data_IF_209121608653
#
_entry.id   IF_209121608653
#
_cell.length_a   1.000
_cell.length_b   1.000
_cell.length_c   1.000
_cell.angle_alpha   90.00
_cell.angle_beta   90.00
_cell.angle_gamma   90.00
#
_symmetry.space_group_name_H-M   'P 1'
#
loop_
_entity.id
_entity.type
_entity.pdbx_description
1 polymer ?
#
# COMPACT_ATOMS: atom_id res chain seq x y z
N UNK A 1 -26.94 -4.71 10.91
CA UNK A 1 -25.93 -4.27 10.76
C UNK A 1 -25.00 -4.48 9.47
N UNK A 2 -25.07 -3.56 8.32
CA UNK A 2 -24.01 -3.66 7.39
C UNK A 2 -22.42 -3.87 8.13
N UNK A 3 -22.02 -4.74 8.60
CA UNK A 3 -20.26 -4.66 8.41
C UNK A 3 -19.93 -3.73 7.25
N UNK A 4 -19.15 -2.32 7.64
CA UNK A 4 -18.77 -1.47 6.07
C UNK A 4 -18.00 -2.81 5.75
N UNK A 5 -18.01 -2.48 4.46
CA UNK A 5 -17.31 -3.34 3.37
C UNK A 5 -15.60 -3.16 3.17
N UNK A 6 -15.49 -1.59 3.85
CA UNK A 6 -14.37 -1.18 4.39
C UNK A 6 -13.05 -1.67 5.24
N UNK A 7 -13.64 -2.50 6.35
CA UNK A 7 -13.12 -2.86 7.34
C UNK A 7 -12.67 -4.73 6.71
N UNK A 8 -13.25 -5.18 5.98
CA UNK A 8 -13.56 -6.56 5.92
C UNK A 8 -12.16 -6.64 4.55
N UNK A 9 -11.75 -6.22 4.38
CA UNK A 9 -10.51 -6.04 2.76
C UNK A 9 -9.32 -6.11 3.33
N UNK A 10 -9.22 -5.04 4.85
CA UNK A 10 -7.46 -5.12 5.87
C UNK A 10 -7.45 -6.40 5.51
N UNK A 11 -7.80 -7.58 6.10
CA UNK A 11 -7.50 -9.07 6.60
C UNK A 11 -7.14 -9.82 4.70
N UNK A 12 -7.54 -9.54 3.86
CA UNK A 12 -6.34 -9.88 2.48
C UNK A 12 -5.29 -8.63 1.97
N UNK A 13 -4.94 -7.76 2.46
CA UNK A 13 -3.63 -7.67 2.63
C UNK A 13 -2.74 -7.26 3.06
N UNK A 14 -1.61 -7.71 2.63
CA UNK A 14 0.36 -7.67 3.28
C UNK A 14 0.37 -6.54 3.93
N UNK A 15 0.23 -6.49 5.32
CA UNK A 15 1.10 -5.46 6.07
C UNK A 15 2.62 -5.08 5.92
N UNK A 16 2.66 -4.23 5.62
CA UNK A 16 3.97 -3.90 5.66
C UNK A 16 4.81 -2.63 6.21
N UNK A 17 5.24 -3.36 7.49
CA UNK A 17 6.07 -2.11 8.30
C UNK A 17 6.94 -1.33 8.01
N UNK A 18 7.54 -0.38 8.12
CA UNK A 18 8.35 0.60 8.38
C UNK A 18 9.66 -0.24 7.90
N UNK A 19 10.16 -1.04 9.05
CA UNK A 19 10.87 -2.03 9.14
C UNK A 19 11.61 -2.25 7.25
N UNK A 20 10.30 -3.05 6.60
CA UNK A 20 9.89 -3.43 5.44
C UNK A 20 10.58 -2.38 4.02
N UNK A 21 9.62 -1.34 4.31
CA UNK A 21 9.72 -0.49 3.48
C UNK A 21 10.86 0.69 3.40
N UNK A 22 10.95 1.04 4.46
CA UNK A 22 12.00 2.05 4.58
C UNK A 22 11.21 3.28 4.89
N UNK A 23 9.51 3.80 5.08
CA UNK A 23 8.82 4.62 4.83
C UNK A 23 8.42 4.70 6.51
N UNK A 24 8.32 6.24 6.95
CA UNK A 24 8.02 6.26 7.97
C UNK A 24 6.79 5.98 8.77
N UNK A 25 5.75 5.34 8.08
CA UNK A 25 4.69 4.74 8.36
C UNK A 25 4.30 2.87 7.83
N UNK A 26 3.42 2.76 7.91
CA UNK A 26 2.70 1.19 8.11
C UNK A 26 1.84 1.18 6.47
N UNK A 27 1.58 0.67 5.58
CA UNK A 27 1.92 0.37 4.33
C UNK A 27 1.05 -1.12 4.04
N UNK A 28 -0.10 -0.77 3.36
CA UNK A 28 -0.70 -2.05 2.66
C UNK A 28 -1.06 -2.12 1.44
N UNK A 29 -0.71 -3.46 0.80
CA UNK A 29 -0.91 -4.19 -0.54
C UNK A 29 -1.85 -5.30 -0.55
N UNK A 30 -2.61 -5.30 -1.46
CA UNK A 30 -3.19 -6.87 -1.66
C UNK A 30 -2.98 -6.98 -3.48
N UNK A 31 -3.42 -8.10 -3.42
CA UNK A 31 -3.75 -8.88 -4.26
C UNK A 31 -4.94 -8.06 -5.18
N UNK A 32 -5.71 -8.29 -6.02
CA UNK A 32 -6.40 -7.68 -7.14
C UNK A 32 -7.51 -8.15 -6.65
N UNK A 33 -7.85 -9.37 -6.43
CA UNK A 33 -9.21 -10.51 -5.86
C UNK A 33 -10.43 -9.98 -7.17
N UNK A 34 -11.23 -9.15 -6.32
CA UNK A 34 -12.76 -8.92 -7.03
C UNK A 34 -12.75 -7.47 -7.28
N UNK A 35 -11.52 -6.75 -6.99
CA UNK A 35 -11.57 -5.16 -7.14
C UNK A 35 -11.72 -4.86 -8.56
N UNK A 36 -12.59 -3.66 -8.47
CA UNK A 36 -13.10 -2.87 -9.76
C UNK A 36 -12.13 -2.07 -10.27
N UNK A 37 -11.41 -1.64 -9.12
CA UNK A 37 -10.10 -0.38 -9.15
C UNK A 37 -9.23 -0.73 -10.25
N UNK A 38 -8.03 0.07 -10.24
CA UNK A 38 -6.83 -0.32 -10.72
C UNK A 38 -5.89 -0.38 -9.63
N UNK A 39 -4.88 -0.93 -9.83
CA UNK A 39 -3.85 -1.21 -8.61
C UNK A 39 -3.54 -0.03 -7.23
N UNK A 40 -3.50 -0.31 -5.97
CA UNK A 40 -3.45 0.50 -4.93
C UNK A 40 -2.73 0.01 -4.07
N UNK A 41 -2.14 1.52 -3.06
CA UNK A 41 -1.51 1.41 -1.54
C UNK A 41 -2.19 2.06 -0.58
N UNK A 42 -2.45 1.57 0.33
CA UNK A 42 -3.23 2.42 1.26
C UNK A 42 -2.07 2.26 2.69
N UNK A 43 -1.83 3.85 2.71
CA UNK A 43 -0.36 4.26 3.45
C UNK A 43 -1.18 5.00 4.97
N UNK A 44 -0.61 4.16 6.64
CA UNK A 44 -1.08 4.86 7.38
C UNK A 44 -0.73 6.66 7.08
N UNK A 45 -1.93 7.55 7.99
CA UNK A 45 -1.48 9.06 8.59
C UNK A 45 -1.16 8.92 9.10
N UNK A 46 -0.65 8.21 10.35
CA UNK A 46 0.31 8.47 11.50
C UNK A 46 1.77 7.52 10.99
N UNK A 47 2.68 8.33 11.45
CA UNK A 47 4.06 7.70 11.67
C UNK A 47 4.21 6.71 12.86
N UNK A 48 5.07 5.60 12.49
CA UNK A 48 5.34 4.92 13.48
C UNK A 48 5.15 3.25 12.76
N UNK A 49 5.46 2.37 13.61
CA UNK A 49 5.02 0.82 13.03
C UNK A 49 3.34 0.18 13.81
N UNK A 50 2.52 1.06 14.39
CA UNK A 50 0.97 0.50 14.59
C UNK A 50 0.48 -0.09 14.00
N UNK A 51 0.18 -0.94 13.32
CA UNK A 51 -0.79 -1.35 12.40
C UNK A 51 -2.39 -0.86 13.21
N UNK A 52 -3.15 0.62 12.31
CA UNK A 52 -4.03 1.27 12.47
C UNK A 52 -5.02 1.33 10.84
N UNK A 53 -5.54 0.20 10.44
CA UNK A 53 -6.32 0.24 9.12
C UNK A 53 -7.46 1.86 8.88
N UNK A 54 -8.03 1.83 10.33
CA UNK A 54 -9.00 2.95 10.57
C UNK A 54 -8.50 4.06 10.20
N UNK A 55 -6.91 4.97 9.63
CA UNK A 55 -6.81 5.93 8.99
C UNK A 55 -5.74 5.94 8.16
N UNK A 56 -6.42 5.81 6.79
CA UNK A 56 -5.33 6.16 5.67
C UNK A 56 -5.11 6.76 4.89
N UNK A 57 -4.51 6.92 3.54
CA UNK A 57 -4.46 7.35 2.35
C UNK A 57 -4.25 6.78 1.65
N UNK A 58 -4.63 6.85 0.40
CA UNK A 58 -5.19 5.87 -0.86
C UNK A 58 -4.18 6.29 -1.93
N UNK A 59 -2.95 5.61 -2.55
CA UNK A 59 -2.08 6.31 -3.35
C UNK A 59 -2.87 5.19 -4.77
N UNK A 60 -2.73 5.65 -6.19
CA UNK A 60 -2.51 4.85 -7.43
C UNK A 60 -1.36 4.35 -7.61
N UNK A 61 -0.91 2.96 -8.09
CA UNK A 61 0.57 3.18 -8.84
C UNK A 61 0.78 3.19 -10.10
N UNK A 62 -0.28 2.66 -10.71
CA UNK A 62 0.40 3.26 -12.07
C UNK A 62 -1.31 3.94 -12.75
N UNK A 63 -1.33 5.19 -13.94
CA UNK A 63 0.08 4.88 -14.98
C UNK A 63 1.12 5.87 -14.11
N UNK A 64 1.11 6.48 -12.99
CA UNK A 64 2.13 7.15 -12.56
C UNK A 64 1.57 7.14 -10.70
N UNK A 65 2.70 7.12 -10.10
CA UNK A 65 2.03 7.13 -8.09
C UNK A 65 1.61 8.57 -7.88
N UNK A 66 0.25 8.44 -7.31
CA UNK A 66 0.20 9.24 -7.19
C UNK A 66 -1.48 9.55 -6.05
N UNK A 67 -1.51 10.34 -5.11
CA UNK A 67 -2.57 10.67 -4.06
C UNK A 67 -3.79 10.76 -4.55
N UNK A 68 -4.59 9.75 -4.23
CA UNK A 68 -6.74 9.48 -4.82
C UNK A 68 -7.00 9.61 -3.94
N UNK A 69 -6.79 9.71 -2.43
CA UNK A 69 -7.54 10.11 -1.32
C UNK A 69 -7.10 10.01 -0.18
N UNK A 70 -7.56 10.74 0.91
CA UNK A 70 -6.98 11.22 2.23
C UNK A 70 -5.80 12.22 1.96
N UNK A 71 -5.19 12.48 3.32
CA UNK A 71 -4.34 13.39 3.08
C UNK A 71 -2.73 13.21 4.12
N UNK A 72 -1.76 13.23 3.07
CA UNK A 72 -0.44 13.55 4.02
C UNK A 72 0.04 14.81 3.66
N UNK A 73 1.42 14.86 4.47
CA UNK A 73 2.29 15.79 4.49
C UNK A 73 2.81 15.81 2.62
N UNK A 74 3.15 17.39 2.05
CA UNK A 74 4.04 16.97 0.86
C UNK A 74 5.19 16.17 0.87
N UNK A 75 6.09 16.18 2.09
CA UNK A 75 7.38 15.44 2.10
C UNK A 75 6.63 13.92 1.84
N UNK A 76 5.96 13.61 2.59
CA UNK A 76 5.47 12.00 2.65
C UNK A 76 4.82 12.06 1.66
N UNK A 77 4.09 12.21 1.20
CA UNK A 77 3.53 12.22 -0.20
C UNK A 77 4.54 11.97 -1.36
N UNK A 78 5.92 12.76 -1.23
CA UNK A 78 6.90 12.58 -2.18
C UNK A 78 7.54 11.17 -1.94
N UNK A 79 7.96 10.85 -0.54
CA UNK A 79 8.88 9.36 -0.25
C UNK A 79 7.43 8.22 -0.17
N UNK A 80 6.34 8.60 -0.07
CA UNK A 80 5.51 7.60 -0.38
C UNK A 80 5.49 7.04 -1.96
N UNK A 81 5.57 8.33 -2.76
CA UNK A 81 5.51 8.21 -3.90
C UNK A 81 6.61 7.67 -4.82
N UNK A 82 7.84 7.85 -4.47
CA UNK A 82 9.19 7.82 -4.62
C UNK A 82 8.99 6.05 -4.48
N UNK A 83 8.67 5.62 -3.10
CA UNK A 83 8.60 4.04 -3.00
C UNK A 83 7.85 3.78 -3.42
N UNK A 84 6.74 4.11 -4.02
CA UNK A 84 5.70 3.01 -5.09
C UNK A 84 6.51 3.27 -6.20
N UNK A 85 6.85 4.29 -7.01
CA UNK A 85 8.24 3.71 -8.37
C UNK A 85 9.16 3.38 -7.98
N UNK A 86 9.70 2.87 -6.96
CA UNK A 86 10.78 2.46 -7.10
C UNK A 86 10.33 1.02 -6.87
N UNK A 87 9.48 0.19 -6.28
CA UNK A 87 8.87 -0.94 -6.07
C UNK A 87 6.93 -1.46 -7.27
N UNK A 88 7.34 -0.35 -8.15
CA UNK A 88 6.08 -1.02 -9.00
C UNK A 88 5.95 -1.88 -9.54
N UNK A 89 6.95 -2.23 -10.34
CA UNK A 89 7.19 -3.55 -10.57
C UNK A 89 6.83 -4.82 -9.93
N UNK A 90 6.93 -4.81 -8.95
CA UNK A 90 6.65 -6.06 -7.41
C UNK A 90 5.12 -5.67 -7.05
N UNK A 91 4.85 -4.44 -7.37
CA UNK A 91 3.56 -4.43 -6.31
C UNK A 91 2.46 -4.96 -7.37
N UNK A 92 2.70 -4.48 -8.60
CA UNK A 92 1.92 -4.85 -10.00
C UNK A 92 1.72 -6.22 -10.03
N UNK A 93 2.72 -6.51 -10.19
CA UNK A 93 3.19 -8.38 -9.94
C UNK A 93 2.35 -9.09 -9.23
N UNK A 94 2.28 -8.33 -7.84
CA UNK A 94 1.75 -8.93 -6.70
C UNK A 94 -0.02 -8.72 -6.81
N UNK A 95 0.08 -7.64 -7.13
CA UNK A 95 -1.48 -7.52 -7.86
C UNK A 95 -2.12 -8.20 -8.31
N UNK A 96 -1.69 -8.21 -9.69
CA UNK A 96 -2.22 -9.36 -10.85
C UNK A 96 -1.68 -11.01 -10.67
N UNK A 97 -1.58 -11.12 -9.08
CA UNK A 97 -1.13 -12.45 -8.52
C UNK A 97 -0.33 -13.29 -9.54
N UNK A 98 0.86 -12.83 -9.90
CA UNK A 98 2.05 -13.42 -10.74
C UNK A 98 3.03 -13.68 -9.60
N UNK A 99 2.93 -13.17 -8.58
CA UNK A 99 3.99 -13.66 -7.04
C UNK A 99 3.10 -13.53 -6.14
N UNK A 100 4.10 -14.15 -5.21
CA UNK A 100 3.01 -14.04 -3.99
C UNK A 100 3.56 -13.41 -2.90
N UNK A 101 3.07 -13.20 -2.14
CA UNK A 101 3.64 -12.29 -0.54
C UNK A 101 4.84 -12.46 -0.31
N UNK A 102 5.78 -13.57 -0.34
CA UNK A 102 7.04 -13.88 -0.37
C UNK A 102 7.96 -13.52 -0.76
N UNK A 103 7.90 -13.48 -2.34
CA UNK A 103 8.16 -13.33 -3.42
C UNK A 103 8.18 -11.99 -3.51
N UNK A 104 6.85 -11.11 -3.22
CA UNK A 104 6.81 -9.37 -2.64
C UNK A 104 7.77 -9.12 -1.85
N UNK A 105 7.87 -9.22 -0.80
CA UNK A 105 8.61 -9.40 0.44
C UNK A 105 10.15 -9.37 -0.02
N UNK A 106 10.62 -10.39 -0.66
CA UNK A 106 12.02 -10.99 -1.10
C UNK A 106 12.52 -9.56 -2.42
N UNK A 107 11.44 -8.98 -3.62
CA UNK A 107 11.83 -8.31 -4.31
C UNK A 107 11.94 -7.04 -3.55
N UNK A 108 10.98 -6.48 -2.42
CA UNK A 108 10.65 -5.00 -2.00
C UNK A 108 12.00 -4.02 -1.79
N UNK A 109 12.09 -3.23 -2.17
CA UNK A 109 13.28 -1.74 -2.04
C UNK A 109 12.70 -1.04 -0.98
N UNK A 110 13.87 -0.52 0.15
CA UNK A 110 13.45 0.44 0.77
C UNK A 110 13.62 1.94 0.83
N UNK A 111 13.43 2.55 0.77
CA UNK A 111 13.71 3.68 0.67
C UNK A 111 14.46 4.99 1.73
#
# INVERSE_FOLDING_TARGET
MPMDDLDTDFFLMANLRPKTTGLPMVVWVSERGNARHDVRVKVALQHGDRIDPSHTAVFGVRPTPGLISGYLSAADQRVVSDWIKLNEAAIVEYWDGVIDTSELLGRLKRV
#
